data_IF_794510404749
#
_entry.id   IF_794510404749
#
_cell.length_a   1.000
_cell.length_b   1.000
_cell.length_c   1.000
_cell.angle_alpha   90.00
_cell.angle_beta   90.00
_cell.angle_gamma   90.00
#
_symmetry.space_group_name_H-M   'P 1'
#
loop_
_entity.id
_entity.type
_entity.pdbx_description
1 polymer ?
#
# COMPACT_ATOMS: atom_id res chain seq x y z
N UNK A 1 26.34 32.67 8.49
CA UNK A 1 25.82 31.32 8.58
C UNK A 1 25.15 30.90 10.08
N UNK A 2 23.36 30.93 10.20
CA UNK A 2 23.11 30.55 11.62
C UNK A 2 22.92 29.51 11.40
N UNK A 3 23.30 28.56 12.19
CA UNK A 3 23.35 26.92 12.32
C UNK A 3 22.02 26.97 13.22
N UNK A 4 21.28 26.49 12.86
CA UNK A 4 19.57 25.92 13.46
C UNK A 4 20.27 24.82 14.22
N UNK A 5 19.89 25.29 15.80
CA UNK A 5 20.72 23.87 16.27
C UNK A 5 19.87 22.62 16.61
N UNK A 6 20.48 21.80 17.11
CA UNK A 6 19.72 20.77 17.38
C UNK A 6 18.42 20.80 17.98
N UNK A 7 18.39 21.61 19.08
CA UNK A 7 17.06 22.17 19.73
C UNK A 7 16.05 22.88 18.94
N UNK A 8 16.81 23.83 18.08
CA UNK A 8 15.56 24.22 17.23
C UNK A 8 15.02 23.73 16.19
N UNK A 9 15.93 22.33 15.76
CA UNK A 9 15.10 21.20 14.49
C UNK A 9 14.53 20.35 15.70
N UNK A 10 14.55 20.14 16.81
CA UNK A 10 13.23 18.97 17.64
C UNK A 10 12.11 20.00 18.13
N UNK A 11 12.24 21.06 18.17
CA UNK A 11 10.99 22.19 18.44
C UNK A 11 10.37 22.32 17.30
N UNK A 12 10.85 22.38 15.96
CA UNK A 12 10.49 22.51 14.30
C UNK A 12 9.20 20.68 14.21
N UNK A 13 10.32 20.21 14.24
CA UNK A 13 9.52 18.79 14.44
C UNK A 13 8.62 18.81 15.08
N UNK A 14 8.37 18.77 16.38
CA UNK A 14 7.72 18.91 17.61
C UNK A 14 6.36 19.92 17.10
N UNK A 15 6.42 21.03 16.26
CA UNK A 15 6.36 21.31 15.93
C UNK A 15 4.66 21.25 14.67
N UNK A 16 5.50 20.16 14.00
CA UNK A 16 5.03 19.95 12.82
C UNK A 16 3.53 18.69 13.45
N UNK A 17 4.25 17.93 14.40
CA UNK A 17 3.43 16.60 15.30
C UNK A 17 2.27 16.99 16.06
N UNK A 18 2.01 18.29 16.55
CA UNK A 18 1.02 18.97 17.08
C UNK A 18 -0.18 19.57 16.23
N UNK A 19 -0.52 19.79 15.32
CA UNK A 19 -1.45 20.25 14.47
C UNK A 19 -2.45 19.36 14.07
N UNK A 20 -2.33 17.94 14.14
CA UNK A 20 -3.23 17.19 13.47
C UNK A 20 -3.65 16.04 14.80
N UNK A 21 -4.94 16.27 15.15
CA UNK A 21 -5.11 15.64 16.46
C UNK A 21 -5.43 13.85 15.33
N UNK A 22 -4.65 12.85 15.87
CA UNK A 22 -4.87 11.38 16.01
C UNK A 22 -6.00 10.63 14.40
N UNK A 23 -5.88 11.41 13.66
CA UNK A 23 -6.34 10.87 12.19
C UNK A 23 -5.33 10.12 11.64
N UNK A 24 -5.49 8.23 11.85
CA UNK A 24 -5.31 7.41 11.07
C UNK A 24 -4.27 7.29 9.70
N UNK A 25 -2.94 7.21 10.27
CA UNK A 25 -1.77 8.28 9.72
C UNK A 25 -1.73 6.44 8.61
N UNK A 26 -2.62 5.92 8.22
CA UNK A 26 -2.58 4.82 7.41
C UNK A 26 -2.77 4.96 5.85
N UNK A 27 -1.82 4.52 4.89
CA UNK A 27 -1.97 4.38 3.44
C UNK A 27 -3.45 3.66 3.01
N UNK A 28 -4.40 4.44 3.20
CA UNK A 28 -6.31 3.54 2.49
C UNK A 28 -6.49 4.12 1.86
N UNK A 29 -7.62 3.63 0.63
CA UNK A 29 -8.19 4.28 -0.11
C UNK A 29 -9.00 5.50 0.41
N UNK A 30 -8.86 6.44 -0.77
CA UNK A 30 -10.60 7.36 -0.30
C UNK A 30 -11.77 7.47 0.21
N UNK A 31 -11.84 6.16 -0.25
CA UNK A 31 -13.61 5.56 0.00
C UNK A 31 -13.66 4.36 0.38
N UNK A 32 -13.67 4.74 1.86
CA UNK A 32 -13.64 3.69 3.16
C UNK A 32 -14.81 2.23 2.18
N UNK A 33 -16.26 2.84 1.55
CA UNK A 33 -17.00 2.05 0.64
C UNK A 33 -16.46 1.11 -0.51
N UNK A 34 -15.43 1.89 -0.95
CA UNK A 34 -14.78 0.89 -2.14
C UNK A 34 -14.32 -0.36 -1.51
N UNK A 35 -13.53 -0.15 -0.16
CA UNK A 35 -12.96 -0.91 0.11
C UNK A 35 -13.59 -2.19 1.11
N UNK A 36 -14.66 -1.96 1.42
CA UNK A 36 -15.62 -2.63 1.99
C UNK A 36 -15.86 -3.31 0.86
N UNK A 37 -16.30 -2.92 -0.45
CA UNK A 37 -16.50 -4.24 -1.61
C UNK A 37 -15.67 -4.98 -2.44
N UNK A 38 -14.49 -4.55 -2.29
CA UNK A 38 -12.75 -4.88 -2.90
C UNK A 38 -13.07 -6.36 -1.48
N UNK A 39 -13.34 -5.98 -0.49
CA UNK A 39 -12.79 -7.05 0.65
C UNK A 39 -14.03 -8.58 0.43
N UNK A 40 -14.69 -8.77 -0.27
CA UNK A 40 -15.54 -9.46 -0.49
C UNK A 40 -15.10 -10.43 -2.37
N UNK A 41 -14.17 -9.56 -2.31
CA UNK A 41 -13.64 -10.83 -3.59
C UNK A 41 -12.21 -11.67 -3.19
N UNK A 42 -12.36 -12.80 -3.00
CA UNK A 42 -11.71 -13.70 -2.63
C UNK A 42 -10.81 -14.24 -3.85
N UNK A 43 -9.66 -14.99 -3.66
CA UNK A 43 -8.99 -15.70 -4.71
C UNK A 43 -10.02 -17.32 -5.18
N UNK A 44 -11.19 -17.65 -3.82
CA UNK A 44 -11.49 -19.19 -4.01
C UNK A 44 -12.93 -18.81 -4.84
N UNK A 45 -13.44 -17.17 -5.19
CA UNK A 45 -14.28 -16.86 -6.02
C UNK A 45 -14.20 -15.88 -6.65
N UNK A 46 -13.12 -15.73 -6.89
CA UNK A 46 -13.30 -14.11 -7.90
C UNK A 46 -11.88 -14.41 -8.82
N UNK A 47 -11.45 -15.92 -9.04
CA UNK A 47 -10.02 -15.73 -9.73
C UNK A 47 -9.58 -15.70 -11.29
N UNK A 48 -8.40 -15.80 -11.20
CA UNK A 48 -8.30 -15.42 -13.09
C UNK A 48 -9.09 -14.90 -14.26
N UNK A 49 -9.51 -13.64 -13.62
CA UNK A 49 -10.33 -12.18 -14.24
C UNK A 49 -9.64 -11.63 -14.80
N UNK A 50 -9.92 -11.67 -16.09
CA UNK A 50 -9.21 -10.11 -16.99
C UNK A 50 -9.63 -8.93 -16.12
N UNK A 51 -8.41 -8.14 -16.76
CA UNK A 51 -8.40 -6.53 -16.19
C UNK A 51 -9.73 -5.82 -16.11
N UNK A 52 -10.88 -6.32 -17.63
CA UNK A 52 -12.29 -5.80 -17.73
C UNK A 52 -13.09 -6.59 -16.44
N UNK A 53 -12.50 -7.61 -15.75
CA UNK A 53 -13.84 -7.72 -14.85
C UNK A 53 -13.13 -7.72 -13.33
N UNK A 54 -11.74 -6.79 -13.06
CA UNK A 54 -10.81 -6.86 -12.20
C UNK A 54 -11.64 -6.37 -11.36
N UNK A 55 -11.40 -7.00 -9.73
CA UNK A 55 -12.24 -6.52 -8.35
C UNK A 55 -12.45 -5.16 -8.17
N UNK A 56 -11.50 -4.23 -8.48
CA UNK A 56 -11.39 -3.09 -8.44
C UNK A 56 -12.39 -2.33 -9.70
N UNK A 57 -12.55 -2.62 -10.33
CA UNK A 57 -13.87 -2.52 -11.84
C UNK A 57 -14.66 -2.71 -11.18
N UNK A 58 -14.78 -4.07 -10.95
CA UNK A 58 -16.39 -4.51 -10.06
C UNK A 58 -17.11 -3.62 -9.07
N UNK A 59 -15.93 -3.87 -8.09
CA UNK A 59 -16.66 -2.78 -7.44
C UNK A 59 -16.74 -1.66 -7.21
N UNK A 60 -16.39 -0.33 -8.46
CA UNK A 60 -16.33 0.83 -8.98
C UNK A 60 -17.52 0.72 -9.35
N UNK A 61 -17.77 -0.48 -9.67
CA UNK A 61 -19.65 -0.12 -10.60
C UNK A 61 -20.65 -0.75 -9.29
N UNK A 62 -20.48 -0.91 -8.39
CA UNK A 62 -21.32 -1.03 -6.90
C UNK A 62 -21.58 -2.69 -6.81
N UNK A 63 -21.02 -3.27 -7.51
CA UNK A 63 -20.26 -5.04 -7.26
C UNK A 63 -19.93 -5.20 -6.39
N UNK A 64 -20.42 -6.78 -5.59
CA UNK A 64 -20.01 -7.42 -4.40
C UNK A 64 -19.67 -8.40 -4.91
N UNK A 65 -18.54 -9.07 -4.16
CA UNK A 65 -18.83 -10.96 -4.58
C UNK A 65 -19.15 -11.58 -3.87
N UNK A 66 -20.43 -12.50 -4.55
CA UNK A 66 -21.23 -12.84 -3.56
C UNK A 66 -20.97 -14.69 -3.14
N UNK A 67 -20.31 -14.87 -4.32
CA UNK A 67 -19.84 -16.22 -4.92
C UNK A 67 -19.38 -16.84 -6.03
N UNK A 68 -19.03 -18.15 -6.24
CA UNK A 68 -18.21 -17.97 -7.39
C UNK A 68 -18.72 -17.79 -8.37
N UNK A 69 -17.71 -16.82 -8.98
CA UNK A 69 -18.05 -16.26 -10.61
C UNK A 69 -19.53 -15.41 -10.39
N UNK A 70 -20.06 -14.79 -9.63
CA UNK A 70 -21.12 -14.22 -9.00
C UNK A 70 -20.90 -12.64 -8.58
N UNK A 71 -21.54 -11.94 -9.17
CA UNK A 71 -21.48 -10.02 -8.37
C UNK A 71 -22.98 -10.11 -8.01
N UNK A 72 -23.17 -9.32 -6.95
CA UNK A 72 -24.44 -9.14 -6.26
C UNK A 72 -24.21 -6.97 -5.85
N UNK A 73 -25.37 -7.05 -6.44
CA UNK A 73 -25.38 -5.49 -6.37
C UNK A 73 -26.37 -5.32 -4.36
N UNK A 74 -25.95 -4.84 -3.57
CA UNK A 74 -26.59 -4.98 -2.25
C UNK A 74 -27.43 -3.54 -2.03
N UNK A 75 -27.54 -2.81 -3.27
CA UNK A 75 -29.02 -1.51 -3.45
C UNK A 75 -30.16 -2.11 -4.23
N UNK A 76 -30.06 -2.28 -5.82
CA UNK A 76 -30.94 -3.04 -5.93
C UNK A 76 -30.89 -4.97 -6.09
N UNK A 77 -30.19 -5.16 -5.84
CA UNK A 77 -30.70 -7.00 -5.34
C UNK A 77 -30.16 -7.28 -6.57
N UNK A 78 -30.41 -7.23 -7.54
CA UNK A 78 -30.00 -7.82 -9.35
C UNK A 78 -28.11 -8.31 -8.97
N UNK A 79 -28.18 -10.05 -9.52
CA UNK A 79 -26.92 -10.26 -9.67
C UNK A 79 -26.62 -10.77 -11.22
N UNK A 80 -25.20 -10.75 -11.47
CA UNK A 80 -24.49 -11.11 -12.53
C UNK A 80 -23.95 -11.92 -12.09
N UNK A 81 -23.74 -13.22 -12.93
CA UNK A 81 -23.12 -14.21 -13.47
C UNK A 81 -22.22 -14.27 -14.21
N UNK A 82 -20.67 -13.71 -14.40
CA UNK A 82 -19.41 -13.55 -15.01
C UNK A 82 -18.82 -14.96 -14.95
N UNK A 83 -19.23 -16.10 -15.67
CA UNK A 83 -18.82 -17.15 -16.23
C UNK A 83 -18.55 -17.30 -17.24
N UNK A 84 -16.62 -17.54 -17.12
CA UNK A 84 -16.17 -18.50 -18.74
C UNK A 84 -15.90 -19.50 -18.60
N UNK A 85 -16.19 -20.19 -19.52
CA UNK A 85 -15.76 -21.75 -19.15
C UNK A 85 -13.71 -21.56 -19.43
N UNK A 86 -13.56 -22.75 -18.32
CA UNK A 86 -11.92 -23.08 -18.87
C UNK A 86 -11.23 -23.24 -19.83
N UNK A 87 -11.88 -23.70 -20.81
CA UNK A 87 -11.87 -24.54 -22.17
C UNK A 87 -12.23 -23.33 -22.93
N UNK A 88 -12.14 -22.23 -22.87
CA UNK A 88 -12.49 -21.29 -23.66
C UNK A 88 -10.97 -20.51 -24.30
N UNK A 89 -11.50 -20.40 -25.78
CA UNK A 89 -9.82 -19.95 -26.11
C UNK A 89 -9.79 -18.47 -25.68
N UNK A 90 -8.54 -18.04 -25.87
CA UNK A 90 -8.33 -16.39 -25.14
C UNK A 90 -8.61 -15.49 -26.53
N UNK A 91 -9.48 -15.65 -27.03
CA UNK A 91 -10.09 -14.65 -28.28
C UNK A 91 -11.79 -14.65 -26.88
N UNK A 92 -12.41 -15.75 -27.17
CA UNK A 92 -13.88 -15.81 -26.40
C UNK A 92 -13.22 -15.18 -25.52
N UNK A 93 -12.68 -15.30 -24.25
CA UNK A 93 -12.40 -14.91 -22.73
C UNK A 93 -12.15 -13.69 -22.63
N UNK A 94 -11.71 -12.59 -24.01
CA UNK A 94 -11.47 -11.20 -24.34
C UNK A 94 -13.15 -11.00 -24.74
N UNK A 95 -13.45 -11.49 -25.52
CA UNK A 95 -15.07 -11.06 -26.14
C UNK A 95 -15.70 -11.13 -25.02
N UNK A 96 -15.99 -12.30 -23.54
CA UNK A 96 -16.68 -12.24 -22.65
C UNK A 96 -16.31 -11.39 -21.49
N UNK A 97 -15.16 -11.33 -21.58
CA UNK A 97 -15.02 -10.26 -20.49
C UNK A 97 -15.44 -8.64 -20.82
N UNK A 98 -15.64 -8.68 -21.91
CA UNK A 98 -15.84 -7.32 -22.45
C UNK A 98 -17.60 -7.13 -22.14
N UNK A 99 -18.06 -7.72 -22.84
CA UNK A 99 -19.55 -8.09 -22.73
C UNK A 99 -20.11 -7.92 -20.90
N UNK A 100 -19.50 -8.64 -20.18
CA UNK A 100 -19.42 -8.26 -19.07
C UNK A 100 -19.42 -7.21 -18.38
N UNK A 101 -18.01 -6.57 -18.55
CA UNK A 101 -17.68 -5.37 -18.50
C UNK A 101 -18.76 -4.53 -18.71
N UNK A 102 -19.26 -4.90 -19.83
CA UNK A 102 -20.80 -3.64 -20.26
C UNK A 102 -21.67 -3.80 -18.99
N UNK A 103 -21.91 -4.88 -19.13
CA UNK A 103 -22.97 -5.24 -18.02
C UNK A 103 -22.88 -5.46 -16.66
N UNK A 104 -21.59 -4.30 -16.28
CA UNK A 104 -20.97 -3.78 -14.81
C UNK A 104 -22.69 -2.50 -14.59
N UNK A 105 -22.65 -2.49 -15.67
CA UNK A 105 -23.53 -1.05 -15.41
C UNK A 105 -24.88 -1.49 -16.03
N UNK A 106 -25.25 -2.25 -17.15
CA UNK A 106 -26.55 -2.38 -17.19
C UNK A 106 -27.05 -3.49 -16.90
N UNK A 107 -26.91 -4.37 -15.88
CA UNK A 107 -27.49 -5.28 -15.07
C UNK A 107 -28.26 -5.29 -13.89
N UNK A 108 -27.86 -3.42 -13.54
CA UNK A 108 -28.68 -3.28 -12.55
C UNK A 108 -29.77 -2.85 -12.44
N UNK A 109 -30.66 -2.75 -11.41
CA UNK A 109 -32.00 -2.76 -11.53
C UNK A 109 -32.42 -0.80 -12.46
N UNK A 110 -33.55 -0.93 -12.87
CA UNK A 110 -33.67 0.33 -13.38
C UNK A 110 -33.61 1.83 -12.38
N UNK A 111 -34.02 1.69 -11.58
CA UNK A 111 -33.45 2.43 -10.25
C UNK A 111 -32.77 2.71 -9.82
N UNK A 112 -31.67 1.55 -9.75
CA UNK A 112 -30.44 2.02 -9.40
C UNK A 112 -29.14 2.98 -9.28
N UNK A 113 -29.24 3.37 -8.68
CA UNK A 113 -28.15 4.63 -8.52
C UNK A 113 -26.87 4.08 -9.44
N UNK A 114 -26.13 2.81 -9.43
CA UNK A 114 -25.27 2.20 -9.84
C UNK A 114 -25.39 2.11 -11.41
N UNK A 115 -26.86 1.97 -11.98
CA UNK A 115 -27.13 2.42 -13.76
C UNK A 115 -26.92 3.44 -14.26
N UNK A 116 -26.67 4.51 -13.35
CA UNK A 116 -26.50 5.57 -13.95
C UNK A 116 -25.28 6.12 -13.28
N UNK A 117 -24.53 6.00 -12.34
CA UNK A 117 -23.28 6.83 -12.27
C UNK A 117 -22.13 5.46 -11.10
N UNK A 118 -21.27 5.41 -11.67
CA UNK A 118 -20.01 4.38 -11.34
C UNK A 118 -18.93 5.64 -10.91
N UNK A 119 -18.39 5.23 -9.93
CA UNK A 119 -17.25 5.95 -9.39
C UNK A 119 -16.22 5.89 -10.40
N UNK A 120 -15.69 7.08 -10.25
CA UNK A 120 -14.28 7.67 -11.47
C UNK A 120 -13.09 6.45 -11.23
N UNK A 121 -12.28 6.66 -12.12
CA UNK A 121 -10.97 5.53 -11.97
C UNK A 121 -9.90 6.01 -10.99
N UNK A 122 -10.00 7.13 -10.97
CA UNK A 122 -9.13 8.06 -10.01
C UNK A 122 -9.94 8.04 -8.36
N UNK A 123 -10.88 7.14 -8.43
CA UNK A 123 -11.05 6.42 -6.93
C UNK A 123 -10.24 5.13 -6.10
N UNK A 124 -9.37 4.68 -7.93
CA UNK A 124 -8.86 3.23 -7.17
C UNK A 124 -7.09 3.78 -7.04
N UNK A 125 -6.56 4.43 -6.37
CA UNK A 125 -5.07 4.59 -6.66
C UNK A 125 -4.37 4.98 -5.73
N UNK A 126 -3.33 5.28 -5.13
CA UNK A 126 -2.47 5.75 -4.35
C UNK A 126 -3.14 7.00 -3.74
N UNK A 127 -3.28 7.10 -1.94
CA UNK A 127 -3.91 8.20 -1.80
C UNK A 127 -2.48 9.15 -2.03
N UNK A 128 -2.59 10.68 -2.58
CA UNK A 128 -1.38 11.52 -2.71
C UNK A 128 -1.73 11.98 -0.97
N UNK A 129 -0.04 12.38 -0.66
CA UNK A 129 0.52 12.87 0.71
C UNK A 129 1.09 13.74 0.15
N UNK A 130 2.05 14.65 1.37
CA UNK A 130 2.62 15.04 1.49
C UNK A 130 4.02 14.48 1.64
N UNK A 131 5.52 15.19 1.43
CA UNK A 131 6.44 14.22 1.61
C UNK A 131 6.57 14.26 3.15
N UNK A 132 6.41 14.82 4.11
CA UNK A 132 5.80 14.28 5.45
C UNK A 132 5.72 13.52 5.66
N UNK A 133 3.84 13.76 5.46
CA UNK A 133 2.86 12.94 6.23
C UNK A 133 3.21 11.32 5.71
N UNK A 134 3.94 11.09 4.51
CA UNK A 134 4.32 9.63 3.59
C UNK A 134 5.19 9.15 4.71
N UNK A 135 6.40 10.38 4.79
CA UNK A 135 7.82 9.99 5.47
C UNK A 135 6.72 9.26 7.40
N UNK A 136 6.38 10.21 7.82
CA UNK A 136 5.32 9.58 9.35
C UNK A 136 4.75 8.48 9.33
N UNK A 137 3.91 8.16 8.32
CA UNK A 137 3.04 6.99 7.81
C UNK A 137 3.92 5.91 7.63
N UNK A 138 5.17 6.04 7.21
CA UNK A 138 6.13 4.75 6.89
C UNK A 138 7.10 4.63 8.49
N UNK A 139 7.03 5.53 8.89
CA UNK A 139 7.48 5.19 10.42
C UNK A 139 6.98 4.51 11.30
N UNK A 140 5.70 5.33 11.25
CA UNK A 140 4.19 4.58 11.99
C UNK A 140 4.11 2.95 11.54
N UNK A 141 4.51 2.90 10.09
CA UNK A 141 4.13 0.96 10.10
C UNK A 141 5.07 0.34 10.16
N UNK A 142 6.59 1.04 9.97
CA UNK A 142 7.91 0.22 10.61
C UNK A 142 7.85 0.22 11.87
N UNK A 143 7.84 0.69 13.15
CA UNK A 143 7.30 0.45 14.54
C UNK A 143 6.10 -0.19 14.65
N UNK A 144 4.91 -0.30 14.08
CA UNK A 144 3.99 -1.18 14.37
C UNK A 144 4.63 -2.61 14.16
N UNK A 145 5.06 -3.08 12.91
CA UNK A 145 6.08 -4.32 12.60
C UNK A 145 6.56 -4.32 13.79
N UNK A 146 7.53 -4.11 14.03
CA UNK A 146 8.86 -4.37 14.82
C UNK A 146 7.99 -4.50 16.36
N UNK A 147 6.80 -4.63 16.83
CA UNK A 147 6.14 -4.84 17.89
C UNK A 147 5.76 -6.69 17.72
N UNK A 148 5.97 -7.13 17.05
CA UNK A 148 5.14 -8.52 16.44
C UNK A 148 6.54 -8.84 15.68
N UNK A 149 7.77 -9.15 16.33
CA UNK A 149 9.28 -9.93 15.31
C UNK A 149 8.75 -11.12 15.56
N UNK A 150 8.14 -12.07 16.45
CA UNK A 150 7.89 -13.52 15.81
C UNK A 150 6.76 -13.65 14.87
N UNK A 151 6.17 -12.81 14.62
CA UNK A 151 5.42 -12.69 13.12
C UNK A 151 5.85 -12.13 11.76
N UNK A 152 6.88 -11.63 11.71
CA UNK A 152 8.10 -11.51 10.32
C UNK A 152 8.28 -12.88 9.82
N UNK A 153 7.83 -12.93 8.65
CA UNK A 153 8.56 -14.22 7.72
C UNK A 153 9.17 -13.61 7.16
N UNK A 154 10.46 -14.65 6.69
CA UNK A 154 11.69 -14.44 5.54
C UNK A 154 11.12 -13.52 4.73
N UNK A 155 11.73 -12.65 4.34
CA UNK A 155 11.28 -11.47 2.91
C UNK A 155 12.43 -11.74 1.90
N UNK A 156 11.26 -12.30 0.84
CA UNK A 156 12.18 -11.70 -0.68
C UNK A 156 11.77 -10.65 -1.07
N UNK A 157 12.46 -9.86 -2.01
CA UNK A 157 12.62 -8.76 -2.79
C UNK A 157 13.68 -9.23 -4.57
N UNK A 158 13.12 -9.32 -5.17
CA UNK A 158 13.52 -9.64 -6.53
C UNK A 158 13.72 -8.33 -7.09
N UNK A 159 15.11 -8.00 -7.17
CA UNK A 159 15.15 -6.13 -7.89
C UNK A 159 15.14 -6.59 -9.01
N UNK A 160 15.31 -7.41 -9.84
CA UNK A 160 15.42 -7.65 -11.39
C UNK A 160 14.02 -7.50 -11.77
N UNK A 161 12.82 -7.93 -11.09
CA UNK A 161 11.98 -8.37 -11.16
C UNK A 161 10.82 -6.81 -10.93
N UNK A 162 11.51 -6.46 -10.07
CA UNK A 162 10.82 -4.70 -9.91
C UNK A 162 11.04 -3.69 -10.35
N UNK A 163 12.39 -4.17 -11.43
CA UNK A 163 12.70 -3.11 -11.95
C UNK A 163 13.92 -1.45 -11.67
N UNK A 164 13.52 -1.88 -10.43
CA UNK A 164 14.48 -0.89 -9.33
C UNK A 164 14.73 -1.77 -8.33
N UNK A 165 16.54 -0.63 -7.86
CA UNK A 165 17.04 -1.51 -6.98
C UNK A 165 16.51 -0.46 -5.57
N UNK A 166 16.39 -1.14 -4.05
CA UNK A 166 16.37 -0.34 -3.20
C UNK A 166 17.56 -0.41 -2.15
N UNK A 167 18.39 0.35 -2.12
CA UNK A 167 18.98 0.64 -0.78
C UNK A 167 18.35 1.14 0.61
N UNK A 168 18.03 -0.21 1.15
CA UNK A 168 18.16 -0.59 2.76
C UNK A 168 18.19 0.38 3.54
N UNK A 169 19.82 0.13 3.55
CA UNK A 169 20.76 1.07 4.40
C UNK A 169 20.18 2.64 4.45
N UNK A 170 20.58 3.21 3.17
CA UNK A 170 19.87 4.93 3.47
C UNK A 170 19.04 4.79 3.47
N UNK A 171 17.64 4.22 3.54
CA UNK A 171 16.22 4.10 3.63
C UNK A 171 16.53 4.11 5.20
N UNK A 172 16.99 3.15 6.19
CA UNK A 172 17.19 3.40 7.18
C UNK A 172 17.95 4.68 7.92
N UNK A 173 18.92 5.05 7.37
CA UNK A 173 19.51 6.19 8.07
C UNK A 173 18.64 7.59 7.79
N UNK A 174 17.95 7.67 6.44
CA UNK A 174 17.27 8.76 6.21
C UNK A 174 15.32 9.01 7.03
N UNK A 175 15.13 7.39 7.54
CA UNK A 175 13.80 7.09 8.54
C UNK A 175 14.49 7.96 9.90
N UNK A 176 15.80 7.72 10.05
CA UNK A 176 16.41 7.87 11.72
C UNK A 176 15.34 6.88 12.65
N UNK A 177 15.23 5.84 12.05
CA UNK A 177 15.07 4.54 12.67
C UNK A 177 16.65 3.79 13.46
N UNK A 178 16.50 4.09 14.78
CA UNK A 178 17.62 3.47 15.54
C UNK A 178 16.86 2.11 16.27
N UNK A 179 16.81 1.53 15.91
CA UNK A 179 16.83 -0.03 16.45
C UNK A 179 17.79 -0.88 16.91
N UNK A 180 17.71 -1.61 18.28
CA UNK A 180 18.86 -2.73 18.68
C UNK A 180 18.68 -4.03 17.84
N UNK A 181 18.11 -4.42 17.37
CA UNK A 181 17.25 -5.24 16.22
C UNK A 181 17.94 -5.80 15.25
N UNK A 182 17.86 -7.65 15.45
CA UNK A 182 18.81 -7.78 14.02
C UNK A 182 18.52 -7.52 12.75
N UNK A 183 19.44 -7.53 12.23
CA UNK A 183 19.83 -7.48 10.51
C UNK A 183 18.48 -7.77 9.42
N UNK A 184 18.71 -8.69 9.98
CA UNK A 184 17.60 -10.04 9.25
C UNK A 184 16.05 -8.86 9.39
N UNK A 185 15.46 -8.60 10.72
CA UNK A 185 14.31 -7.95 11.37
C UNK A 185 14.16 -6.90 10.67
N UNK A 186 14.96 -5.89 10.67
CA UNK A 186 14.64 -4.73 10.35
C UNK A 186 14.47 -4.47 8.90
N UNK A 187 15.29 -5.27 8.35
CA UNK A 187 15.51 -5.33 6.55
C UNK A 187 13.82 -5.75 6.33
N UNK A 188 13.58 -6.21 6.74
CA UNK A 188 12.36 -7.04 6.69
C UNK A 188 11.25 -6.44 6.92
N UNK A 189 10.95 -5.44 7.69
CA UNK A 189 10.00 -4.42 8.11
C UNK A 189 10.35 -3.47 7.41
N UNK A 190 11.67 -2.81 6.64
CA UNK A 190 11.67 -2.44 5.76
C UNK A 190 11.19 -2.12 4.60
N UNK A 191 11.31 -3.01 4.27
CA UNK A 191 10.77 -4.14 3.09
C UNK A 191 9.06 -3.98 3.39
N UNK A 192 8.41 -4.57 4.32
CA UNK A 192 7.14 -4.61 4.13
C UNK A 192 6.28 -3.17 4.44
N UNK A 193 7.30 -2.42 4.87
CA UNK A 193 6.93 -0.87 5.09
C UNK A 193 6.61 -0.16 3.77
N UNK A 194 7.99 -0.68 2.92
CA UNK A 194 7.80 0.42 1.53
C UNK A 194 7.01 -0.38 0.60
N UNK A 195 6.23 -1.45 0.78
CA UNK A 195 5.08 -1.99 0.08
C UNK A 195 4.03 -2.25 0.57
N UNK A 196 3.64 -1.43 1.46
CA UNK A 196 2.70 -0.84 1.87
C UNK A 196 1.88 -1.75 3.17
N UNK A 197 2.43 -3.20 3.19
CA UNK A 197 2.08 -4.29 4.35
C UNK A 197 1.42 -3.89 6.03
N UNK A 198 0.78 -4.08 6.62
CA UNK A 198 0.28 -3.77 8.01
C UNK A 198 0.23 -5.26 8.29
N UNK A 199 0.88 -5.40 9.46
CA UNK A 199 0.35 -6.81 10.25
C UNK A 199 -0.86 -6.17 10.94
N UNK A 200 -2.10 -7.47 11.09
CA UNK A 200 -3.08 -7.25 11.86
C UNK A 200 -3.41 -9.09 12.70
N UNK A 201 -3.73 -8.98 13.17
CA UNK A 201 -4.12 -10.34 14.45
C UNK A 201 -5.85 -10.15 14.62
N UNK A 202 -5.93 -11.70 14.01
CA UNK A 202 -7.41 -11.89 14.26
C UNK A 202 -7.11 -13.14 15.23
N UNK A 203 -7.84 -12.60 16.44
CA UNK A 203 -7.84 -14.27 17.58
C UNK A 203 -6.73 -13.91 17.87
N UNK A 204 -5.83 -15.40 17.02
CA UNK A 204 -4.80 -16.02 17.67
C UNK A 204 -4.05 -16.25 16.23
N UNK A 205 -4.69 -15.38 15.34
CA UNK A 205 -4.19 -16.01 13.95
C UNK A 205 -3.42 -14.72 13.58
N UNK A 206 -2.13 -14.56 12.72
CA UNK A 206 -1.00 -13.58 12.56
C UNK A 206 -1.14 -13.41 11.05
N UNK A 207 -1.87 -12.20 10.53
CA UNK A 207 -1.95 -12.08 9.62
C UNK A 207 -1.37 -10.43 8.59
N UNK A 208 -0.72 -10.64 7.32
CA UNK A 208 -0.59 -9.35 6.54
C UNK A 208 -1.87 -8.62 5.67
N UNK A 209 -1.63 -7.41 5.60
CA UNK A 209 -2.99 -6.81 4.77
C UNK A 209 -2.50 -5.90 4.17
N UNK A 210 -2.96 -5.43 3.25
CA UNK A 210 -3.14 -4.48 1.92
C UNK A 210 -4.06 -3.56 2.17
N UNK A 211 -4.28 -2.36 2.67
CA UNK A 211 -5.18 -1.68 2.56
C UNK A 211 -5.66 -0.92 1.16
N UNK A 212 -5.11 -0.82 0.55
CA UNK A 212 -5.57 -0.88 -1.01
C UNK A 212 -5.99 -1.71 -1.92
N UNK A 213 -5.25 -3.04 -1.66
CA UNK A 213 -5.69 -4.13 -2.75
C UNK A 213 -6.80 -4.95 -1.66
N UNK A 214 -6.92 -4.63 -0.80
CA UNK A 214 -8.05 -5.39 0.31
C UNK A 214 -7.29 -6.98 0.55
N UNK A 215 -6.28 -7.83 0.05
CA UNK A 215 -5.19 -8.74 0.19
C UNK A 215 -4.93 -8.89 1.58
N UNK A 216 -5.32 -10.09 2.17
CA UNK A 216 -5.30 -10.49 3.81
C UNK A 216 -4.61 -12.07 3.56
N UNK A 217 -3.05 -12.26 4.16
CA UNK A 217 -2.49 -13.37 3.96
C UNK A 217 -1.68 -13.77 5.28
N UNK A 218 -2.24 -14.86 5.58
CA UNK A 218 -2.20 -15.89 6.88
C UNK A 218 -0.62 -15.76 6.90
N UNK A 219 0.28 -15.89 7.90
CA UNK A 219 1.62 -15.88 8.41
C UNK A 219 2.01 -17.39 8.64
N UNK A 220 1.22 -18.66 8.75
CA UNK A 220 1.42 -19.60 9.34
C UNK A 220 1.66 -20.48 7.67
N UNK A 221 1.87 -19.78 6.49
CA UNK A 221 2.16 -20.60 5.40
C UNK A 221 4.10 -20.41 4.93
N UNK A 222 4.47 -19.57 6.07
CA UNK A 222 5.74 -18.81 5.38
C UNK A 222 6.57 -19.29 7.10
N UNK A 223 7.72 -19.13 6.60
CA UNK A 223 9.12 -19.46 7.50
C UNK A 223 9.66 -18.12 8.21
N UNK A 224 9.58 -17.93 10.06
CA UNK A 224 9.36 -16.87 10.47
C UNK A 224 10.84 -16.69 10.70
N UNK A 225 11.37 -15.65 10.96
CA UNK A 225 12.66 -14.94 11.24
C UNK A 225 13.01 -15.72 12.53
N UNK A 226 12.51 -15.15 13.42
CA UNK A 226 12.41 -15.59 14.73
C UNK A 226 11.73 -16.86 15.05
N UNK A 227 12.16 -17.85 14.55
CA UNK A 227 11.65 -19.02 14.47
C UNK A 227 12.30 -19.76 16.58
N UNK A 228 10.14 -19.67 17.16
CA UNK A 228 10.22 -20.57 17.89
C UNK A 228 10.47 -22.33 17.78
N UNK A 229 11.41 -22.88 18.47
CA UNK A 229 11.80 -24.32 18.60
C UNK A 229 11.67 -25.12 17.02
N UNK A 230 12.57 -26.12 16.39
CA UNK A 230 12.14 -26.55 15.53
C UNK A 230 10.88 -27.89 15.33
N UNK A 231 10.54 -27.93 16.55
CA UNK A 231 9.08 -28.68 16.83
C UNK A 231 7.83 -27.88 16.60
N UNK A 232 7.40 -26.86 16.64
CA UNK A 232 6.36 -25.99 16.09
C UNK A 232 6.08 -25.70 14.91
N UNK A 233 7.16 -25.45 14.39
CA UNK A 233 7.20 -24.96 12.86
C UNK A 233 7.04 -26.15 12.27
N UNK A 234 6.93 -27.52 12.37
CA UNK A 234 6.79 -28.69 11.60
C UNK A 234 5.48 -29.01 11.66
N UNK A 235 4.37 -29.11 12.94
CA UNK A 235 3.35 -29.15 13.47
C UNK A 235 2.33 -28.35 12.32
N UNK A 236 2.97 -26.56 12.52
CA UNK A 236 2.02 -25.75 12.11
C UNK A 236 1.99 -26.23 10.11
N UNK A 237 2.95 -27.03 9.50
CA UNK A 237 3.13 -27.14 7.92
C UNK A 237 2.15 -28.59 7.73
N UNK A 238 1.22 -28.58 8.65
CA UNK A 238 -0.32 -29.65 8.10
C UNK A 238 -0.78 -29.65 6.78
N UNK A 239 0.07 -29.90 5.86
CA UNK A 239 -0.20 -30.28 4.31
C UNK A 239 -1.18 -30.37 4.25
N UNK A 240 -2.53 -29.25 3.33
CA UNK A 240 -4.10 -29.53 3.18
C UNK A 240 -3.32 -30.67 2.04
N UNK A 241 -4.09 -32.12 2.42
CA UNK A 241 -3.91 -33.27 1.22
C UNK A 241 -4.97 -32.44 0.07
N UNK A 242 -5.13 -31.63 -1.00
CA UNK A 242 -6.00 -31.75 -2.26
C UNK A 242 -5.70 -33.41 -2.53
N UNK A 243 -6.71 -33.78 -3.24
CA UNK A 243 -6.80 -35.37 -3.30
C UNK A 243 -5.55 -35.69 -5.11
N UNK A 244 -5.00 -36.38 -5.08
CA UNK A 244 -4.46 -36.99 -6.04
C UNK A 244 -3.26 -35.94 -7.23
N UNK A 245 -2.34 -36.12 -6.69
CA UNK A 245 -1.01 -36.36 -8.24
C UNK A 245 -0.03 -34.96 -8.53
N UNK A 246 -0.18 -34.13 -7.67
CA UNK A 246 0.20 -32.95 -7.62
C UNK A 246 0.68 -32.74 -6.28
N UNK A 247 2.05 -32.46 -5.85
CA UNK A 247 2.88 -31.98 -4.70
C UNK A 247 3.17 -30.18 -5.06
N UNK A 248 2.40 -29.72 -5.15
CA UNK A 248 2.61 -28.32 -5.41
C UNK A 248 2.90 -27.72 -3.93
N UNK A 249 4.59 -27.50 -3.85
CA UNK A 249 5.90 -26.70 -3.42
C UNK A 249 4.72 -25.48 -3.15
N UNK A 250 4.51 -25.00 -1.93
CA UNK A 250 3.82 -23.65 -1.57
C UNK A 250 5.34 -22.99 -1.55
N UNK A 251 5.45 -21.61 -1.84
CA UNK A 251 6.94 -20.75 -1.28
C UNK A 251 6.77 -20.49 0.19
N UNK A 252 8.17 -21.01 0.58
CA UNK A 252 8.03 -20.73 2.16
C UNK A 252 8.73 -19.26 2.53
N UNK A 253 8.43 -18.60 1.71
CA UNK A 253 9.17 -17.20 2.06
C UNK A 253 8.12 -16.33 1.33
N UNK A 254 8.21 -14.96 2.00
CA UNK A 254 7.02 -13.93 1.78
C UNK A 254 7.40 -13.13 0.83
N UNK A 255 6.94 -12.87 -0.10
CA UNK A 255 7.47 -12.38 -1.78
C UNK A 255 6.33 -10.35 -1.60
N UNK A 256 7.32 -9.72 -1.15
CA UNK A 256 6.81 -8.50 -0.91
C UNK A 256 5.70 -8.07 -2.27
N UNK A 257 6.47 -7.90 -3.16
CA UNK A 257 5.61 -7.54 -3.92
C UNK A 257 4.79 -8.10 -4.76
N UNK A 258 4.99 -10.00 -4.98
CA UNK A 258 3.76 -10.87 -5.69
C UNK A 258 2.37 -11.29 -4.63
N UNK A 259 3.04 -11.40 -3.75
CA UNK A 259 1.61 -11.20 -2.26
C UNK A 259 1.09 -10.09 -2.73
N UNK A 260 0.97 -9.23 -3.50
CA UNK A 260 -0.17 -8.17 -3.57
C UNK A 260 -1.28 -8.75 -4.53
N UNK A 261 -2.22 -8.14 -5.03
CA UNK A 261 -3.38 -8.48 -6.05
C UNK A 261 -2.55 -7.88 -7.45
N UNK A 262 -2.55 -8.15 -8.65
CA UNK A 262 -2.68 -7.50 -9.83
C UNK A 262 -2.45 -6.12 -9.74
N UNK A 263 -3.54 -6.03 -9.29
CA UNK A 263 -4.86 -4.49 -9.29
C UNK A 263 -4.08 -3.51 -8.30
N UNK A 264 -3.29 -3.91 -7.31
CA UNK A 264 -2.52 -3.74 -6.36
C UNK A 264 -1.77 -2.15 -6.47
N UNK A 265 -2.40 -0.54 -6.28
CA UNK A 265 -1.59 0.50 -6.41
C UNK A 265 -0.31 0.54 -5.89
N UNK A 266 -0.10 -0.12 -4.93
CA UNK A 266 1.30 -0.29 -4.48
C UNK A 266 2.59 -0.80 -5.87
N UNK A 267 2.15 -1.76 -6.40
CA UNK A 267 2.59 -2.35 -7.56
C UNK A 267 2.24 -2.35 -9.10
N UNK A 268 1.20 -1.50 -9.21
CA UNK A 268 0.73 -1.32 -10.80
C UNK A 268 0.52 -0.04 -10.49
N UNK A 269 0.28 0.95 -11.56
CA UNK A 269 -0.91 2.27 -12.01
C UNK A 269 -2.01 2.03 -13.11
N UNK A 270 -2.59 2.01 -11.73
CA UNK A 270 -4.47 1.34 -12.35
C UNK A 270 -4.79 1.97 -13.47
N UNK A 271 -5.75 1.58 -14.66
CA UNK A 271 -5.36 2.00 -15.67
C UNK A 271 -6.75 3.37 -15.40
N UNK A 272 -6.88 4.11 -16.33
CA UNK A 272 -7.18 5.87 -15.85
C UNK A 272 -7.49 6.30 -14.54
N UNK A 273 -6.61 5.82 -13.26
CA UNK A 273 -6.43 6.51 -12.24
C UNK A 273 -5.97 7.71 -12.11
N UNK A 274 -5.06 7.67 -13.16
CA UNK A 274 -3.72 9.16 -12.80
C UNK A 274 -2.96 8.95 -12.25
N UNK A 275 -2.93 8.03 -11.80
CA UNK A 275 -1.20 7.14 -10.92
C UNK A 275 0.20 7.29 -11.64
N UNK A 276 0.55 8.04 -11.60
CA UNK A 276 2.33 8.08 -12.91
C UNK A 276 3.10 7.08 -11.96
N UNK A 277 3.18 6.79 -11.33
CA UNK A 277 4.29 5.88 -10.42
C UNK A 277 3.49 4.95 -9.63
N UNK A 278 4.17 3.84 -9.18
CA UNK A 278 3.99 2.28 -8.60
C UNK A 278 4.42 3.64 -6.78
N UNK A 279 3.36 2.57 -6.13
CA UNK A 279 2.89 3.36 -4.79
C UNK A 279 4.35 3.03 -4.10
N UNK A 280 5.35 2.19 -3.95
CA UNK A 280 6.01 1.84 -3.43
C UNK A 280 7.60 2.71 -4.05
N UNK A 281 7.47 2.39 -5.43
CA UNK A 281 8.30 3.65 -6.25
C UNK A 281 8.54 4.93 -5.83
N UNK A 282 7.27 5.55 -5.60
CA UNK A 282 6.64 7.08 -5.05
C UNK A 282 6.98 7.09 -3.86
N UNK A 283 7.11 6.33 -2.63
CA UNK A 283 7.18 6.63 -1.07
C UNK A 283 9.05 6.23 -0.95
N UNK A 284 9.57 5.37 -1.71
CA UNK A 284 10.72 5.26 -2.27
C UNK A 284 11.63 6.45 -2.57
N UNK A 285 11.01 7.27 -3.67
CA UNK A 285 11.62 8.31 -3.61
C UNK A 285 11.43 9.28 -2.81
N UNK A 286 10.31 9.97 -2.43
CA UNK A 286 10.17 10.21 -1.14
C UNK A 286 11.16 10.30 0.14
N UNK A 287 10.97 9.33 0.54
CA UNK A 287 11.94 9.11 1.88
C UNK A 287 13.37 9.22 1.11
N UNK A 288 13.98 9.27 0.19
CA UNK A 288 14.95 9.37 -0.30
C UNK A 288 15.20 10.45 -0.57
N UNK A 289 14.81 11.37 -0.87
CA UNK A 289 14.68 12.85 -1.21
C UNK A 289 14.72 13.73 0.26
N UNK A 290 14.13 12.80 1.28
CA UNK A 290 13.94 13.84 2.34
C UNK A 290 15.70 14.06 3.53
N UNK A 291 16.56 12.95 2.91
CA UNK A 291 17.92 12.85 3.28
C UNK A 291 18.94 13.56 2.51
N UNK A 292 18.29 14.49 1.78
CA UNK A 292 19.12 15.40 0.99
C UNK A 292 18.69 16.88 1.40
N UNK A 293 20.11 17.25 1.81
CA UNK A 293 19.80 18.95 2.35
C UNK A 293 19.49 19.72 0.64
N UNK A 294 18.19 20.68 1.50
CA UNK A 294 17.44 21.66 1.07
C UNK A 294 18.01 22.06 0.21
N UNK A 295 18.44 21.93 -1.64
CA UNK A 295 19.54 23.27 -2.33
C UNK A 295 18.36 24.17 -2.52
N UNK A 296 17.97 24.32 -2.30
CA UNK A 296 17.09 25.25 -2.28
C UNK A 296 17.48 26.65 -1.48
N UNK A 297 18.32 26.57 -0.21
CA UNK A 297 18.44 27.47 0.41
C UNK A 297 19.88 28.55 0.30
N UNK A 298 20.46 27.61 -1.31
CA UNK A 298 21.78 27.90 -1.41
C UNK A 298 21.60 29.55 -2.07
N UNK A 299 20.51 30.06 -2.58
CA UNK A 299 20.44 31.38 -3.79
C UNK A 299 19.77 32.36 -2.87
N UNK A 300 20.07 32.94 -1.76
CA UNK A 300 19.95 34.18 -0.82
C UNK A 300 20.66 34.81 -1.39
N UNK A 301 20.22 36.19 -2.70
CA UNK A 301 21.32 36.96 -2.73
C UNK A 301 21.72 37.69 -2.01
N UNK A 302 23.05 38.49 -1.62
CA UNK A 302 23.76 39.03 -0.70
C UNK A 302 22.82 40.25 0.02
N UNK A 303 23.02 40.37 1.11
CA UNK A 303 21.93 41.34 2.03
C UNK A 303 22.47 42.92 1.20
N UNK A 304 21.85 43.56 0.46
CA UNK A 304 22.06 45.03 0.71
C UNK A 304 22.63 45.89 1.80
N UNK A 305 23.61 46.60 1.61
CA UNK A 305 24.23 47.56 2.72
C UNK A 305 23.52 48.34 3.04
N UNK A 306 22.79 48.38 4.17
CA UNK A 306 22.40 49.21 4.91
C UNK A 306 23.05 50.60 4.77
N UNK A 307 22.19 51.92 4.32
CA UNK A 307 22.64 53.37 3.94
C UNK A 307 22.10 53.75 5.34
N UNK A 308 22.64 54.03 6.39
CA UNK A 308 22.72 54.74 7.82
C UNK A 308 22.37 56.33 7.46
N UNK A 309 21.19 56.60 7.60
CA UNK A 309 21.27 57.96 7.33
C UNK A 309 21.54 58.98 9.05
N UNK A 310 22.33 59.75 9.01
CA UNK A 310 23.22 60.36 9.75
C UNK A 310 21.82 61.73 9.66
N UNK A 311 20.93 61.36 11.05
CA UNK A 311 20.05 62.61 11.18
C UNK A 311 21.12 63.66 12.63
N UNK A 312 21.52 64.41 12.57
CA UNK A 312 22.05 65.41 13.54
C UNK A 312 20.84 65.94 13.91
N UNK A 313 20.76 66.31 15.19
CA UNK A 313 20.08 67.08 16.32
C UNK A 313 20.53 68.38 16.43
N UNK A 314 19.70 69.57 16.41
CA UNK A 314 20.09 70.89 16.87
C UNK A 314 20.23 71.03 18.08
N UNK A 315 21.63 71.84 18.44
CA UNK A 315 21.85 72.39 19.33
C UNK A 315 21.34 73.56 19.54
N UNK A 316 20.91 74.31 20.88
CA UNK A 316 20.19 75.15 21.55
C UNK A 316 21.56 75.83 22.74
N UNK A 317 22.02 77.01 22.33
CA UNK A 317 22.11 77.96 22.83
C UNK A 317 23.14 78.99 21.93
#
# INVERSE_FOLDING_TARGET
MATISKRQLDETLAAFETTVPGTDATVKLKDDRLFERLKTFKETTWFGKSDDLSAPVCARYGWINRGSETLYCPVCENTLVCDIPAEASPEEVLTKSKEYRDNLSTAHGESCPWAIHHLDDAAYRLPLSSPAHTIQTFRNRYKALLQHPASIPKIVFDESRAGRSVNIDLLRQNLHVDDDESEELWRSCILLTLFGWEFSNEQTTDFFQCRLCARTVGLWNYDHIVTFTDADSAERRKRIKVSQDVSVELPSQFEVLWEHRSYCPWICTPPGSGQQKLGWIATLDTVLSAGKPNRLLTHMPPPMPKVTRTTTAPESA
#
